data_IF_148836861960
#
_entry.id   IF_148836861960
#
_cell.length_a   1.000
_cell.length_b   1.000
_cell.length_c   1.000
_cell.angle_alpha   90.00
_cell.angle_beta   90.00
_cell.angle_gamma   90.00
#
_symmetry.space_group_name_H-M   'P 1'
#
loop_
_entity.id
_entity.type
_entity.pdbx_description
1 polymer ?
#
# COMPACT_ATOMS: atom_id res chain seq x y z
N UNK A 1 -10.75 8.19 -8.28
CA UNK A 1 -11.26 9.49 -7.67
C UNK A 1 -11.20 10.55 -8.96
N UNK A 2 -11.80 10.98 -9.31
CA UNK A 2 -12.40 12.29 -9.49
C UNK A 2 -11.68 13.43 -8.43
N UNK A 3 -11.27 14.47 -8.79
CA UNK A 3 -11.25 15.72 -7.36
C UNK A 3 -12.21 15.75 -6.71
N UNK A 4 -13.79 15.93 -7.42
CA UNK A 4 -14.62 16.76 -6.51
C UNK A 4 -15.10 15.18 -5.54
N UNK A 5 -14.74 14.05 -5.86
CA UNK A 5 -15.19 12.70 -5.18
C UNK A 5 -14.03 12.68 -3.93
N UNK A 6 -12.69 13.29 -4.63
CA UNK A 6 -11.95 13.49 -3.51
C UNK A 6 -11.77 14.29 -2.29
N UNK A 7 -12.53 15.73 -2.32
CA UNK A 7 -13.13 16.71 -1.68
C UNK A 7 -14.06 16.12 -1.10
N UNK A 8 -15.12 15.83 -1.07
CA UNK A 8 -16.16 15.07 -0.85
C UNK A 8 -15.87 14.05 0.49
N UNK A 9 -15.11 13.12 -0.12
CA UNK A 9 -14.24 12.03 0.90
C UNK A 9 -13.30 12.67 1.78
N UNK A 10 -12.47 13.72 1.72
CA UNK A 10 -11.70 14.60 2.38
C UNK A 10 -12.39 15.15 3.96
N UNK A 11 -14.06 15.74 3.35
CA UNK A 11 -14.02 16.38 4.07
C UNK A 11 -15.15 16.01 4.85
N UNK A 12 -16.17 14.17 4.74
CA UNK A 12 -16.25 13.16 5.57
C UNK A 12 -15.31 12.95 6.55
N UNK A 13 -14.25 12.30 6.03
CA UNK A 13 -13.18 12.31 6.95
C UNK A 13 -12.63 13.04 8.14
N UNK A 14 -13.00 14.31 7.78
CA UNK A 14 -12.40 15.31 9.04
C UNK A 14 -13.96 15.50 9.70
N UNK A 15 -14.97 15.76 9.10
CA UNK A 15 -16.14 15.85 9.97
C UNK A 15 -16.20 14.63 11.05
N UNK A 16 -16.17 13.69 10.64
CA UNK A 16 -16.40 12.04 11.26
C UNK A 16 -15.47 11.92 12.29
N UNK A 17 -13.75 12.35 11.97
CA UNK A 17 -13.15 12.39 13.35
C UNK A 17 -13.48 14.07 13.74
N UNK A 18 -13.76 14.75 13.61
CA UNK A 18 -13.96 15.90 14.36
C UNK A 18 -15.29 15.76 15.61
N UNK A 19 -15.84 14.84 14.67
CA UNK A 19 -17.16 14.35 15.79
C UNK A 19 -16.74 13.47 17.10
N UNK A 20 -15.73 12.66 16.53
CA UNK A 20 -15.52 11.60 17.42
C UNK A 20 -14.23 12.01 18.06
N UNK A 21 -13.50 12.86 18.18
CA UNK A 21 -12.20 13.40 18.21
C UNK A 21 -11.85 14.90 18.23
N UNK A 22 -12.83 15.66 18.66
CA UNK A 22 -12.59 17.11 18.12
C UNK A 22 -11.73 18.11 18.18
N UNK A 23 -10.74 17.72 18.86
CA UNK A 23 -9.18 18.31 19.41
C UNK A 23 -8.00 17.51 18.69
N UNK A 24 -8.37 16.04 18.02
CA UNK A 24 -7.71 15.98 17.41
C UNK A 24 -7.63 16.04 15.98
N UNK A 25 -8.71 16.38 15.33
CA UNK A 25 -8.75 16.66 14.08
C UNK A 25 -8.77 18.14 13.44
N UNK A 26 -8.38 18.53 12.17
CA UNK A 26 -8.46 19.69 12.34
C UNK A 26 -9.56 20.24 11.69
N UNK A 27 -9.17 21.64 11.16
CA UNK A 27 -10.84 22.15 10.63
C UNK A 27 -10.99 22.03 9.09
N UNK A 28 -12.16 21.49 8.91
CA UNK A 28 -12.51 21.07 7.53
C UNK A 28 -12.59 22.38 6.90
N UNK A 29 -11.68 23.45 6.74
CA UNK A 29 -11.85 24.52 5.79
C UNK A 29 -11.25 24.50 4.51
N UNK A 30 -11.70 25.01 3.53
CA UNK A 30 -11.55 25.16 1.98
C UNK A 30 -9.82 24.45 1.94
N UNK A 31 -8.98 24.94 2.31
CA UNK A 31 -7.45 24.66 2.00
C UNK A 31 -7.25 23.25 2.94
N UNK A 32 -7.43 23.19 3.78
CA UNK A 32 -7.50 22.00 4.57
C UNK A 32 -8.02 20.61 3.71
N UNK A 33 -9.21 21.10 3.19
CA UNK A 33 -10.03 20.05 2.04
C UNK A 33 -9.30 19.92 1.30
N UNK A 34 -8.95 20.37 0.68
CA UNK A 34 -8.42 20.34 -0.71
C UNK A 34 -6.97 19.85 -0.68
N UNK A 35 -6.16 20.19 0.26
CA UNK A 35 -4.91 18.98 1.15
C UNK A 35 -5.03 17.87 1.53
N UNK A 36 -6.11 17.66 1.85
CA UNK A 36 -6.65 16.23 2.18
C UNK A 36 -7.34 15.47 1.07
N UNK A 37 -7.91 16.07 0.15
CA UNK A 37 -8.54 15.23 -1.00
C UNK A 37 -6.36 15.20 -1.91
N UNK A 38 -5.85 15.80 -1.99
CA UNK A 38 -4.51 15.84 -2.39
C UNK A 38 -4.05 14.29 -2.06
N UNK A 39 -4.05 14.24 -0.97
CA UNK A 39 -3.70 12.75 -0.76
C UNK A 39 -4.03 11.65 -0.51
N UNK A 40 -5.95 11.87 -0.09
CA UNK A 40 -6.92 10.59 -0.56
C UNK A 40 -6.91 10.47 -2.00
N UNK A 41 -7.18 11.46 -3.01
CA UNK A 41 -7.10 10.88 -4.25
C UNK A 41 -6.06 9.68 -4.55
N UNK A 42 -4.93 9.81 -3.91
CA UNK A 42 -3.47 8.66 -4.38
C UNK A 42 -4.24 7.42 -4.19
N UNK A 43 -5.01 7.25 -3.24
CA UNK A 43 -5.27 6.32 -3.34
C UNK A 43 -6.53 5.46 -3.54
N UNK A 44 -6.74 4.52 -4.16
CA UNK A 44 -8.11 3.83 -4.62
C UNK A 44 -7.87 2.78 -3.58
N UNK A 45 -8.86 3.39 -2.64
CA UNK A 45 -9.52 2.89 -1.67
C UNK A 45 -11.29 3.14 -1.67
N UNK A 46 -12.16 2.17 -0.83
CA UNK A 46 -13.50 2.40 -1.19
C UNK A 46 -13.69 3.42 -0.30
N UNK A 47 -14.47 4.58 0.06
CA UNK A 47 -15.01 5.92 1.05
C UNK A 47 -15.63 5.02 2.15
N UNK A 48 -16.04 4.06 2.24
CA UNK A 48 -16.54 3.36 3.79
C UNK A 48 -15.04 2.96 4.54
N UNK A 49 -14.55 2.55 3.62
CA UNK A 49 -12.74 1.72 4.49
C UNK A 49 -12.30 3.01 5.07
N UNK A 50 -12.06 4.17 4.35
CA UNK A 50 -11.56 5.36 4.93
C UNK A 50 -12.18 5.73 6.23
N UNK A 51 -14.06 5.55 6.16
CA UNK A 51 -14.50 6.10 7.20
C UNK A 51 -14.51 4.53 8.54
N UNK A 52 -14.27 3.54 7.80
CA UNK A 52 -13.51 2.63 8.96
C UNK A 52 -11.99 3.19 9.86
N UNK A 53 -11.15 3.66 8.99
CA UNK A 53 -9.62 4.00 9.26
C UNK A 53 -10.26 5.10 10.09
N UNK A 54 -10.86 6.25 9.98
CA UNK A 54 -11.30 7.34 11.32
C UNK A 54 -11.58 6.24 12.63
N UNK A 55 -12.50 5.58 12.43
CA UNK A 55 -13.02 4.77 13.87
C UNK A 55 -11.78 4.01 14.16
N UNK A 56 -11.08 3.34 13.64
CA UNK A 56 -9.91 2.62 14.17
C UNK A 56 -8.72 3.88 14.56
N UNK A 57 -8.36 4.98 14.06
CA UNK A 57 -7.62 5.92 14.61
C UNK A 57 -8.12 6.14 15.56
N UNK A 58 -9.43 6.82 15.79
CA UNK A 58 -10.56 7.64 17.10
C UNK A 58 -10.44 5.98 18.40
N UNK A 59 -9.85 5.16 17.84
CA UNK A 59 -10.43 3.63 18.77
C UNK A 59 -9.03 3.09 19.51
N UNK A 60 -8.22 3.05 18.52
CA UNK A 60 -6.84 2.54 18.40
C UNK A 60 -5.93 3.08 18.78
N UNK A 61 -5.47 3.95 17.97
CA UNK A 61 -4.37 5.06 17.37
C UNK A 61 -4.37 6.49 18.34
N UNK A 62 -5.01 6.24 19.64
CA UNK A 62 -5.24 7.82 19.91
C UNK A 62 -3.68 8.62 20.27
N UNK A 63 -2.80 9.53 19.82
CA UNK A 63 -1.86 9.97 20.03
C UNK A 63 -2.21 11.51 20.55
N UNK A 64 -1.14 11.84 21.11
CA UNK A 64 -1.30 13.23 21.86
C UNK A 64 -1.10 14.27 20.80
N UNK A 65 -0.88 14.04 19.78
CA UNK A 65 -0.98 14.80 18.27
C UNK A 65 -2.21 14.63 17.50
N UNK A 66 -2.07 16.31 17.33
CA UNK A 66 -2.69 16.36 15.62
C UNK A 66 -3.08 15.15 14.76
N UNK A 67 -4.34 14.55 13.90
CA UNK A 67 -3.72 13.82 13.15
C UNK A 67 -3.16 14.34 11.78
N UNK A 68 -2.28 13.43 11.25
CA UNK A 68 -2.48 13.56 9.72
C UNK A 68 -2.68 12.73 8.85
N UNK A 69 -2.77 13.52 7.62
CA UNK A 69 -3.27 12.35 6.33
C UNK A 69 -2.78 10.61 6.58
N UNK A 70 -1.22 10.80 6.77
CA UNK A 70 -0.41 9.76 6.83
C UNK A 70 -1.02 8.54 8.15
N UNK A 71 -1.38 9.00 9.74
CA UNK A 71 -2.27 8.46 10.66
C UNK A 71 -3.74 7.62 9.69
N UNK A 72 -3.96 8.38 8.75
CA UNK A 72 -5.35 8.39 8.23
C UNK A 72 -5.01 6.68 7.44
N UNK A 73 -4.31 7.04 6.81
CA UNK A 73 -3.73 6.33 5.57
C UNK A 73 -3.47 4.92 6.03
N UNK A 74 -2.61 4.96 7.38
CA UNK A 74 -2.29 3.73 7.88
C UNK A 74 -3.19 2.76 8.91
N UNK A 75 -4.40 3.66 9.13
CA UNK A 75 -5.20 3.15 10.14
C UNK A 75 -6.23 2.42 8.69
N UNK A 76 -6.50 3.27 7.53
CA UNK A 76 -6.73 2.77 6.55
C UNK A 76 -6.56 1.64 6.38
N UNK A 77 -4.89 1.01 6.02
CA UNK A 77 -4.31 -0.33 5.96
C UNK A 77 -4.58 -1.00 6.62
N UNK A 78 -4.38 -0.87 7.92
CA UNK A 78 -5.34 -1.68 8.67
C UNK A 78 -6.45 -2.41 9.05
N UNK A 79 -6.96 -1.08 8.42
CA UNK A 79 -8.56 -1.52 8.32
C UNK A 79 -8.92 -2.44 7.02
N UNK A 80 -8.35 -2.56 6.01
CA UNK A 80 -7.46 -3.40 4.66
C UNK A 80 -7.31 -4.78 4.71
N UNK A 81 -6.71 -4.64 5.90
CA UNK A 81 -5.48 -5.54 5.81
C UNK A 81 -7.10 -6.78 6.87
N UNK A 82 -7.54 -6.17 7.61
CA UNK A 82 -8.52 -7.06 8.23
C UNK A 82 -9.54 -7.76 7.73
N UNK A 83 -10.26 -6.12 6.66
CA UNK A 83 -11.04 -7.10 6.27
C UNK A 83 -10.58 -8.53 4.99
N UNK A 84 -9.41 -8.14 4.56
CA UNK A 84 -9.00 -8.74 3.78
C UNK A 84 -8.74 -10.39 4.19
N UNK A 85 -8.98 -11.02 5.56
CA UNK A 85 -9.07 -11.39 6.13
C UNK A 85 -10.18 -12.76 6.26
N UNK A 86 -10.94 -12.22 5.73
CA UNK A 86 -12.48 -13.02 5.64
C UNK A 86 -12.77 -12.99 4.03
N UNK A 87 -13.21 -13.67 3.65
CA UNK A 87 -14.02 -14.30 2.40
C UNK A 87 -15.12 -12.91 1.62
N UNK A 88 -16.00 -13.14 2.68
CA UNK A 88 -16.91 -11.56 2.43
C UNK A 88 -16.59 -10.26 2.33
N UNK A 89 -15.05 -9.92 3.49
CA UNK A 89 -14.68 -8.26 3.33
C UNK A 89 -13.87 -8.47 2.06
N UNK A 90 -13.18 -9.45 1.26
CA UNK A 90 -12.25 -10.03 0.07
C UNK A 90 -13.47 -9.63 -0.85
N UNK A 91 -14.41 -10.33 -1.20
CA UNK A 91 -15.26 -10.10 -1.84
C UNK A 91 -16.05 -8.14 -2.13
N UNK A 92 -16.08 -7.88 -0.66
CA UNK A 92 -16.84 -6.00 -0.99
C UNK A 92 -15.59 -4.94 -1.45
N UNK A 93 -14.61 -5.59 -1.20
CA UNK A 93 -13.35 -4.72 -1.27
C UNK A 93 -12.94 -5.16 -3.33
N UNK A 94 -13.36 -6.07 -3.73
CA UNK A 94 -13.23 -6.31 -5.27
C UNK A 94 -14.00 -6.16 -5.72
N UNK A 95 -15.11 -5.48 -5.35
CA UNK A 95 -17.02 -5.06 -5.99
C UNK A 95 -16.45 -3.86 -6.04
N UNK A 96 -15.97 -3.21 -5.06
CA UNK A 96 -15.55 -1.73 -4.65
C UNK A 96 -14.78 -1.54 -5.44
N UNK A 97 -13.95 -1.90 -6.28
CA UNK A 97 -12.70 -1.66 -6.87
C UNK A 97 -13.02 -2.05 -8.57
N UNK A 98 -14.54 -1.73 -8.85
CA UNK A 98 -15.04 -2.46 -10.32
C UNK A 98 -14.55 -3.72 -10.64
N UNK A 99 -13.96 -4.53 -10.30
CA UNK A 99 -13.53 -5.78 -10.77
C UNK A 99 -14.87 -6.76 -10.45
N UNK A 100 -15.31 -7.12 -10.94
CA UNK A 100 -16.40 -8.44 -10.60
C UNK A 100 -14.96 -9.66 -10.86
N UNK A 101 -15.10 -10.69 -9.54
CA UNK A 101 -15.24 -11.73 -9.74
C UNK A 101 -17.24 -12.18 -9.22
N UNK A 102 -17.90 -12.61 -10.00
CA UNK A 102 -19.55 -12.45 -10.03
C UNK A 102 -19.97 -14.24 -9.24
N UNK A 103 -19.05 -14.85 -8.65
CA UNK A 103 -18.76 -16.16 -7.88
C UNK A 103 -18.51 -16.40 -6.66
N UNK A 104 -18.31 -16.91 -5.92
CA UNK A 104 -17.72 -17.79 -4.45
C UNK A 104 -16.70 -18.08 -5.39
N UNK A 105 -16.52 -18.67 -6.00
CA UNK A 105 -15.94 -19.38 -6.86
C UNK A 105 -14.58 -18.81 -7.67
N UNK A 106 -14.97 -17.90 -7.99
CA UNK A 106 -14.27 -16.22 -8.76
C UNK A 106 -13.46 -15.62 -7.52
N UNK A 107 -14.42 -15.25 -6.44
CA UNK A 107 -13.13 -14.73 -5.42
C UNK A 107 -12.74 -15.80 -4.55
N UNK A 108 -12.70 -17.03 -4.50
CA UNK A 108 -11.96 -18.09 -4.06
C UNK A 108 -10.65 -18.03 -5.30
N UNK A 109 -11.05 -18.45 -6.55
CA UNK A 109 -9.81 -18.54 -7.49
C UNK A 109 -8.93 -17.04 -7.65
N UNK A 110 -8.89 -15.90 -6.70
CA UNK A 110 -8.86 -14.76 -7.10
C UNK A 110 -7.75 -14.57 -6.38
N UNK A 111 -8.45 -15.16 -4.54
CA UNK A 111 -7.30 -14.91 -3.57
C UNK A 111 -6.94 -16.25 -2.99
N UNK A 112 -7.02 -17.52 -3.80
CA UNK A 112 -6.34 -18.86 -3.54
C UNK A 112 -5.32 -19.08 -4.61
N UNK A 113 -5.25 -17.71 -5.03
CA UNK A 113 -3.57 -17.87 -5.96
C UNK A 113 -2.56 -18.31 -4.72
N UNK A 114 -2.47 -19.53 -4.06
CA UNK A 114 -1.12 -19.84 -4.19
C UNK A 114 -0.16 -19.44 -5.30
N UNK A 115 1.10 -19.46 -4.95
CA UNK A 115 1.47 -19.13 -6.27
C UNK A 115 2.25 -20.54 -7.10
N UNK A 116 1.13 -21.40 -7.55
CA UNK A 116 1.34 -22.40 -8.50
C UNK A 116 0.46 -22.16 -9.38
N UNK A 117 0.37 -20.76 -10.09
CA UNK A 117 0.53 -21.41 -11.66
C UNK A 117 0.80 -19.68 -12.10
N UNK A 118 1.81 -19.74 -11.83
CA UNK A 118 2.47 -18.52 -12.66
C UNK A 118 4.03 -20.10 -13.36
N UNK A 119 3.13 -20.01 -14.14
CA UNK A 119 4.31 -20.70 -16.02
C UNK A 119 5.17 -20.26 -16.11
N UNK A 120 5.39 -18.96 -15.74
CA UNK A 120 6.54 -17.97 -15.82
C UNK A 120 7.50 -17.76 -14.62
N UNK A 121 8.17 -18.16 -14.17
CA UNK A 121 9.22 -17.73 -12.93
C UNK A 121 9.49 -16.69 -13.25
N UNK A 122 9.63 -15.43 -11.85
CA UNK A 122 9.88 -14.44 -11.73
C UNK A 122 10.88 -13.85 -12.75
N UNK A 123 11.76 -14.61 -13.07
CA UNK A 123 13.11 -14.25 -13.93
C UNK A 123 12.57 -14.34 -15.91
N UNK A 124 11.44 -15.46 -15.57
CA UNK A 124 10.83 -15.88 -17.08
C UNK A 124 10.17 -14.70 -17.39
N UNK A 125 9.42 -13.95 -16.27
CA UNK A 125 8.94 -12.79 -16.17
C UNK A 125 9.62 -11.54 -16.79
N UNK A 126 10.21 -11.87 -16.07
CA UNK A 126 11.56 -10.50 -16.12
C UNK A 126 12.56 -10.39 -17.30
N UNK A 127 12.58 -11.68 -18.21
CA UNK A 127 13.04 -12.10 -19.28
C UNK A 127 11.90 -11.54 -20.66
N UNK A 128 11.05 -11.64 -20.53
CA UNK A 128 9.66 -11.38 -21.72
C UNK A 128 9.53 -9.33 -21.40
N UNK A 129 9.50 -9.55 -20.33
CA UNK A 129 8.74 -7.80 -20.44
C UNK A 129 10.40 -6.61 -20.41
N UNK A 130 11.09 -7.01 -19.79
CA UNK A 130 12.58 -6.68 -19.63
C UNK A 130 13.53 -7.16 -20.21
N UNK A 131 13.95 -7.64 -21.45
CA UNK A 131 14.84 -8.30 -22.26
C UNK A 131 16.42 -7.41 -22.22
N UNK A 132 16.43 -6.61 -21.88
CA UNK A 132 17.49 -5.99 -21.80
C UNK A 132 18.16 -6.09 -20.42
N UNK A 133 17.23 -5.43 -19.27
CA UNK A 133 17.34 -5.66 -17.67
C UNK A 133 17.82 -6.96 -17.32
N UNK A 134 16.78 -8.30 -18.20
CA UNK A 134 17.38 -9.04 -17.96
C UNK A 134 18.76 -10.14 -18.31
N UNK A 135 19.23 -9.47 -19.67
CA UNK A 135 20.43 -9.61 -19.76
C UNK A 135 21.79 -9.05 -19.07
N UNK A 136 21.49 -7.36 -18.74
CA UNK A 136 23.11 -7.41 -17.36
C UNK A 136 22.77 -7.80 -16.27
N UNK A 137 21.58 -8.46 -15.85
CA UNK A 137 21.72 -9.66 -14.49
C UNK A 137 22.46 -10.44 -14.69
N UNK A 138 21.81 -11.21 -16.37
CA UNK A 138 22.63 -12.76 -16.37
C UNK A 138 24.29 -12.47 -16.35
N UNK A 139 24.42 -11.40 -17.21
CA UNK A 139 26.13 -10.88 -17.35
C UNK A 139 26.66 -10.01 -16.10
N UNK A 140 25.72 -9.56 -15.19
CA UNK A 140 26.24 -8.92 -13.18
C UNK A 140 26.70 -10.64 -12.95
N UNK A 141 25.44 -11.93 -13.02
CA UNK A 141 25.46 -13.04 -12.23
C UNK A 141 26.79 -14.34 -12.64
N UNK A 142 27.03 -14.14 -14.12
CA UNK A 142 28.28 -14.61 -15.15
C UNK A 142 29.26 -13.75 -14.47
N UNK A 143 29.88 -12.78 -14.24
CA UNK A 143 30.72 -11.95 -13.69
C UNK A 143 31.15 -12.89 -12.48
N UNK A 144 30.18 -12.29 -11.48
CA UNK A 144 30.40 -12.59 -9.96
C UNK A 144 30.20 -14.41 -9.65
N UNK A 145 30.06 -15.32 -10.86
CA UNK A 145 30.54 -16.72 -10.78
C UNK A 145 31.75 -16.96 -11.44
N UNK A 146 32.08 -16.07 -12.10
CA UNK A 146 33.54 -16.58 -13.00
C UNK A 146 34.67 -15.63 -12.18
N UNK A 147 34.19 -14.53 -11.38
CA UNK A 147 35.14 -13.87 -10.59
C UNK A 147 35.96 -14.63 -9.28
N UNK A 148 36.96 -14.75 -9.32
CA UNK A 148 37.68 -15.82 -8.26
C UNK A 148 37.23 -15.27 -6.84
N UNK A 149 37.00 -15.89 -5.86
CA UNK A 149 36.50 -15.45 -4.42
C UNK A 149 37.21 -14.25 -3.91
N UNK A 150 37.06 -13.63 -3.61
CA UNK A 150 37.91 -12.05 -2.98
C UNK A 150 38.65 -12.82 -1.93
N UNK A 151 39.72 -13.15 -1.91
CA UNK A 151 40.65 -13.32 -1.02
C UNK A 151 40.73 -12.11 -0.08
N UNK A 152 40.02 -11.69 1.10
CA UNK A 152 40.24 -10.74 1.76
C UNK A 152 42.28 -11.05 1.92
N UNK A 153 43.39 -10.21 1.86
CA UNK A 153 44.73 -10.69 2.31
C UNK A 153 44.38 -10.37 3.76
N UNK A 154 45.46 -11.19 4.32
CA UNK A 154 45.52 -11.15 6.21
C UNK A 154 46.02 -9.56 6.37
N UNK A 155 44.80 -8.82 7.22
CA UNK A 155 45.64 -7.28 7.28
C UNK A 155 44.72 -5.98 6.80
N UNK A 156 43.58 -6.57 5.42
CA UNK A 156 42.64 -5.28 4.78
C UNK A 156 41.33 -5.57 5.77
N UNK A 157 40.98 -4.78 6.52
CA UNK A 157 39.91 -4.29 7.10
C UNK A 157 39.38 -3.16 6.31
N UNK A 158 38.07 -3.86 6.18
CA UNK A 158 37.73 -2.25 4.75
C UNK A 158 37.12 -1.35 6.41
N UNK A 159 37.62 -0.25 6.28
CA UNK A 159 36.97 0.98 7.41
C UNK A 159 36.48 2.08 6.30
N UNK A 160 35.09 2.19 5.99
CA UNK A 160 34.57 3.35 5.61
C UNK A 160 35.29 4.53 6.19
N UNK A 161 36.04 5.44 5.15
CA UNK A 161 36.71 6.77 5.72
C UNK A 161 35.04 7.63 6.03
N UNK A 162 35.52 8.40 7.29
CA UNK A 162 34.15 8.92 8.07
C UNK A 162 34.38 10.40 7.00
N UNK A 163 32.57 10.20 6.81
CA UNK A 163 31.96 11.36 6.25
C UNK A 163 31.19 12.13 7.13
#
# INVERSE_FOLDING_TARGET
>A
MNQDQAEELALDILEKGRYLAKDRFPVPDTKTVQAWSEVVGRYNLPDWLWLEAVTIFCTEKITQRMVTPLDIIEAARAAKTRWEQSPEGRAAIAKARGGQPITQAEIEAYYSKTPVQREETPGEYQQRVHPELARMIAEMTERRTNSPPYRAEPGHWWSPKKL
#
